data_IF_960712175629
#
_entry.id   IF_960712175629
#
_cell.length_a   1.000
_cell.length_b   1.000
_cell.length_c   1.000
_cell.angle_alpha   90.00
_cell.angle_beta   90.00
_cell.angle_gamma   90.00
#
_symmetry.space_group_name_H-M   'P 1'
#
loop_
_entity.id
_entity.type
_entity.pdbx_description
1 polymer ?
#
# COMPACT_ATOMS: atom_id res chain seq x y z
N UNK A 1 37.50 -2.72 -1.98
CA UNK A 1 36.39 -2.38 -2.58
C UNK A 1 35.39 -3.15 -1.30
N UNK A 2 34.13 -2.34 -1.35
CA UNK A 2 33.11 -3.24 -0.75
C UNK A 2 32.27 -4.10 -1.67
N UNK A 3 31.99 -5.64 -2.04
CA UNK A 3 31.69 -6.31 -2.34
C UNK A 3 30.10 -6.39 -1.49
N UNK A 4 28.83 -7.27 -1.95
CA UNK A 4 28.17 -7.37 -2.05
C UNK A 4 27.62 -8.94 -2.95
N UNK A 5 27.46 -9.92 -1.79
CA UNK A 5 26.86 -11.15 -2.62
C UNK A 5 25.67 -11.08 -3.41
N UNK A 6 25.36 -11.39 -4.79
CA UNK A 6 24.25 -11.69 -5.26
C UNK A 6 23.48 -12.67 -4.90
N UNK A 7 22.24 -12.46 -4.29
CA UNK A 7 21.16 -13.26 -3.85
C UNK A 7 20.54 -14.57 -5.19
N UNK A 8 20.85 -14.69 -6.01
CA UNK A 8 20.34 -15.78 -7.29
C UNK A 8 21.36 -16.35 -6.77
N UNK A 9 22.45 -15.68 -7.79
CA UNK A 9 23.63 -16.90 -8.17
C UNK A 9 24.75 -16.84 -7.07
N UNK A 10 24.42 -16.44 -6.18
CA UNK A 10 25.48 -16.30 -4.82
C UNK A 10 26.88 -15.37 -5.53
N UNK A 11 27.42 -15.01 -6.45
CA UNK A 11 28.57 -14.23 -6.70
C UNK A 11 28.57 -13.16 -5.95
N UNK A 12 29.83 -12.93 -5.91
CA UNK A 12 30.54 -11.65 -5.40
C UNK A 12 30.02 -10.40 -6.24
N UNK A 13 29.48 -9.59 -6.21
CA UNK A 13 29.36 -8.43 -7.03
C UNK A 13 29.75 -6.98 -6.51
N UNK A 14 29.97 -5.94 -6.80
CA UNK A 14 30.14 -4.61 -6.71
C UNK A 14 28.82 -3.75 -6.06
N UNK A 15 29.00 -3.11 -4.49
CA UNK A 15 28.05 -2.40 -3.98
C UNK A 15 27.42 -1.74 -5.33
N UNK A 16 28.14 -0.84 -6.06
CA UNK A 16 27.69 0.50 -7.21
C UNK A 16 26.99 -0.55 -8.11
N UNK A 17 27.24 -2.31 -8.69
CA UNK A 17 25.97 -2.98 -9.67
C UNK A 17 24.64 -2.77 -9.44
N UNK A 18 24.18 -2.16 -10.67
CA UNK A 18 22.73 -2.38 -10.65
C UNK A 18 22.21 -3.73 -10.45
N UNK A 19 22.93 -4.04 -11.89
CA UNK A 19 23.11 -5.63 -12.19
C UNK A 19 23.73 -6.22 -11.94
N UNK A 20 23.70 -7.84 -11.67
CA UNK A 20 24.50 -8.98 -12.09
C UNK A 20 24.87 -9.45 -12.63
N UNK A 21 26.60 -9.43 -13.77
CA UNK A 21 27.17 -9.43 -14.14
C UNK A 21 27.16 -10.48 -14.39
N UNK A 22 26.58 -12.05 -13.70
CA UNK A 22 26.97 -13.30 -13.88
C UNK A 22 25.17 -13.84 -14.56
N UNK A 23 24.75 -13.07 -13.57
CA UNK A 23 22.97 -13.88 -13.88
C UNK A 23 22.10 -12.85 -14.48
N UNK A 24 22.34 -12.12 -14.90
CA UNK A 24 21.38 -10.32 -15.04
C UNK A 24 20.37 -10.02 -14.49
N UNK A 25 20.29 -10.63 -13.08
CA UNK A 25 19.71 -10.43 -12.28
C UNK A 25 19.66 -8.87 -11.22
N UNK A 26 18.41 -8.01 -11.06
CA UNK A 26 18.50 -6.26 -11.12
C UNK A 26 19.16 -7.01 -9.38
N UNK A 27 20.18 -6.20 -8.88
CA UNK A 27 20.81 -6.30 -7.62
C UNK A 27 20.51 -4.76 -6.55
N UNK A 28 19.75 -4.33 -6.71
CA UNK A 28 18.72 -3.04 -6.73
C UNK A 28 17.47 -3.30 -6.41
N UNK A 29 16.71 -4.32 -5.63
CA UNK A 29 14.95 -3.88 -5.48
C UNK A 29 15.18 -2.36 -5.04
N UNK A 30 14.64 -1.68 -6.57
CA UNK A 30 14.00 -0.57 -6.47
C UNK A 30 13.16 -0.32 -5.04
N UNK A 31 12.88 0.00 -4.34
CA UNK A 31 12.05 0.47 -3.41
C UNK A 31 10.25 0.54 -4.74
N UNK A 32 9.40 -0.41 -4.13
CA UNK A 32 8.28 0.00 -5.18
C UNK A 32 7.72 1.42 -4.74
N UNK A 33 8.01 2.41 -5.86
CA UNK A 33 7.75 3.77 -6.26
C UNK A 33 7.41 4.09 -4.83
N UNK A 34 6.81 4.84 -4.08
CA UNK A 34 6.21 5.47 -2.92
C UNK A 34 4.76 6.22 -2.88
N UNK A 35 4.63 6.58 -4.67
CA UNK A 35 3.47 6.91 -5.77
C UNK A 35 2.70 5.83 -5.60
N UNK A 36 3.60 4.69 -6.23
CA UNK A 36 2.91 3.21 -6.75
C UNK A 36 2.23 2.47 -5.46
N UNK A 37 2.87 2.53 -4.15
CA UNK A 37 2.66 2.14 -3.42
C UNK A 37 0.83 3.18 -2.56
N UNK A 38 1.41 4.29 -2.39
CA UNK A 38 0.01 5.47 -2.16
C UNK A 38 -1.50 5.11 -3.16
N UNK A 39 -1.09 4.85 -4.68
CA UNK A 39 -1.78 4.98 -5.51
C UNK A 39 -2.75 3.75 -5.79
N UNK A 40 -1.56 2.36 -5.33
CA UNK A 40 -2.67 1.19 -4.79
C UNK A 40 -3.21 1.23 -3.92
N UNK A 41 -3.12 1.88 -2.59
CA UNK A 41 -3.52 2.00 -1.44
C UNK A 41 -4.85 3.02 -1.24
N UNK A 42 -4.60 3.89 -1.98
CA UNK A 42 -6.02 4.81 -2.32
C UNK A 42 -6.86 4.33 -3.23
N UNK A 43 -6.56 3.17 -4.60
CA UNK A 43 -7.25 2.63 -5.07
C UNK A 43 -8.42 1.16 -4.29
N UNK A 44 -6.98 0.88 -3.60
CA UNK A 44 -8.06 0.05 -2.63
C UNK A 44 -9.01 0.33 -1.64
N UNK A 45 -8.82 1.65 -1.57
CA UNK A 45 -9.60 2.53 -0.02
C UNK A 45 -11.31 2.87 -1.13
N UNK A 46 -10.94 3.44 -2.20
CA UNK A 46 -12.39 3.09 -3.27
C UNK A 46 -13.00 1.92 -3.58
N UNK A 47 -11.93 0.86 -3.92
CA UNK A 47 -12.83 -0.14 -4.36
C UNK A 47 -13.74 -0.40 -3.08
N UNK A 48 -13.11 -0.90 -2.02
CA UNK A 48 -13.52 -0.84 -0.89
C UNK A 48 -14.91 -0.40 -0.53
N UNK A 49 -14.85 0.65 -0.57
CA UNK A 49 -16.39 1.45 -0.62
C UNK A 49 -17.22 1.02 -1.28
N UNK A 50 -16.83 1.23 -2.42
CA UNK A 50 -17.91 0.54 -3.71
C UNK A 50 -18.12 -0.73 -3.71
N UNK A 51 -17.47 -1.91 -3.73
CA UNK A 51 -17.58 -3.26 -3.65
C UNK A 51 -18.03 -3.76 -2.03
N UNK A 52 -18.37 -3.08 -1.34
CA UNK A 52 -19.17 -3.54 0.17
C UNK A 52 -20.13 -3.12 -0.01
N UNK A 53 -21.34 -1.86 -0.70
CA UNK A 53 -22.72 -2.52 -0.50
C UNK A 53 -23.05 -2.95 -1.55
N UNK A 54 -23.29 -3.60 -2.53
CA UNK A 54 -23.31 -4.82 -3.16
C UNK A 54 -23.88 -6.07 -2.35
N UNK A 55 -23.42 -6.52 -1.31
CA UNK A 55 -23.50 -7.50 -0.47
C UNK A 55 -24.64 -7.16 0.68
N UNK A 56 -24.98 -5.89 1.13
CA UNK A 56 -25.92 -5.31 1.80
C UNK A 56 -27.48 -5.41 0.76
N UNK A 57 -27.72 -6.75 1.25
CA UNK A 57 -29.22 -6.87 0.75
C UNK A 57 -29.70 -6.35 1.16
N UNK A 58 -31.49 -5.57 0.23
CA UNK A 58 -32.54 -4.52 0.96
C UNK A 58 -33.27 -5.48 1.97
N UNK A 59 -32.80 -6.48 2.30
CA UNK A 59 -33.31 -6.99 3.18
C UNK A 59 -32.71 -6.63 4.50
N UNK A 60 -31.35 -6.27 4.67
CA UNK A 60 -30.19 -6.08 5.83
C UNK A 60 -30.59 -4.69 6.10
N UNK A 61 -30.59 -3.26 4.92
CA UNK A 61 -31.39 -2.23 4.81
C UNK A 61 -32.30 -2.13 5.93
N UNK A 62 -33.58 -3.07 5.62
CA UNK A 62 -34.71 -2.94 6.55
C UNK A 62 -34.67 -3.57 8.06
N UNK A 63 -33.71 -4.13 7.82
CA UNK A 63 -33.65 -4.78 9.08
C UNK A 63 -32.90 -3.69 10.17
N UNK A 64 -32.19 -2.97 9.35
CA UNK A 64 -31.01 -1.93 10.52
C UNK A 64 -31.85 -0.52 10.04
N UNK A 65 -33.19 -0.31 9.63
CA UNK A 65 -33.60 0.72 9.10
C UNK A 65 -32.77 1.88 8.85
N UNK A 66 -31.70 1.22 7.91
CA UNK A 66 -30.42 2.90 7.41
C UNK A 66 -29.59 3.01 8.53
N UNK A 67 -29.70 2.75 9.92
CA UNK A 67 -28.96 3.23 11.15
C UNK A 67 -27.48 2.71 10.88
N UNK A 68 -27.16 1.39 10.67
CA UNK A 68 -25.81 0.85 10.61
C UNK A 68 -25.08 1.14 9.50
N UNK A 69 -25.68 1.98 8.09
CA UNK A 69 -24.96 2.16 6.92
C UNK A 69 -24.40 3.85 7.62
N UNK A 70 -24.81 4.60 8.38
CA UNK A 70 -24.38 5.36 8.68
C UNK A 70 -23.75 5.59 9.88
N UNK A 71 -23.58 4.64 10.33
CA UNK A 71 -22.36 4.17 11.53
C UNK A 71 -21.52 3.54 10.96
N UNK A 72 -21.76 2.90 9.60
CA UNK A 72 -20.51 2.00 9.72
C UNK A 72 -19.35 3.26 8.43
N UNK A 73 -20.51 4.05 7.94
CA UNK A 73 -19.85 5.00 6.61
C UNK A 73 -18.76 6.37 7.92
N UNK A 74 -19.37 6.61 9.05
CA UNK A 74 -18.91 7.11 10.21
C UNK A 74 -17.48 6.41 10.15
N UNK A 75 -17.55 5.68 10.45
CA UNK A 75 -16.75 4.39 11.23
C UNK A 75 -15.00 4.61 10.51
N UNK A 76 -15.90 4.15 8.93
CA UNK A 76 -15.12 4.25 7.89
C UNK A 76 -14.11 5.53 7.92
N UNK A 77 -15.07 6.78 7.85
CA UNK A 77 -14.35 7.96 7.86
C UNK A 77 -13.31 8.42 8.90
N UNK A 78 -13.43 7.45 10.19
CA UNK A 78 -12.58 8.14 11.00
C UNK A 78 -11.49 7.19 11.22
N UNK A 79 -11.34 6.08 10.59
CA UNK A 79 -10.22 5.22 10.07
C UNK A 79 -9.56 6.06 9.07
N UNK A 80 -9.96 6.04 8.10
CA UNK A 80 -9.58 7.12 6.93
C UNK A 80 -8.76 8.26 7.25
N UNK A 81 -9.42 9.15 7.60
CA UNK A 81 -8.58 10.39 8.67
C UNK A 81 -7.33 10.20 9.61
N UNK A 82 -7.78 9.27 10.15
CA UNK A 82 -6.75 8.50 11.36
C UNK A 82 -5.47 7.69 10.61
N UNK A 83 -5.51 7.42 9.59
CA UNK A 83 -4.98 6.78 8.57
C UNK A 83 -3.71 8.29 7.77
N UNK A 84 -4.56 8.38 7.54
CA UNK A 84 -4.01 10.15 6.65
C UNK A 84 -3.37 11.15 7.53
N UNK A 85 -3.43 11.08 9.35
CA UNK A 85 -3.05 11.61 9.83
C UNK A 85 -1.49 11.06 10.48
N UNK A 86 -1.57 9.69 10.68
CA UNK A 86 -0.34 8.71 10.59
C UNK A 86 0.26 8.47 9.66
N UNK A 87 0.00 8.63 8.25
CA UNK A 87 0.95 8.73 7.40
C UNK A 87 1.81 10.18 7.29
N UNK A 88 1.26 11.20 7.32
CA UNK A 88 1.85 12.45 7.50
C UNK A 88 2.73 12.66 8.65
N UNK A 89 2.67 11.41 9.93
CA UNK A 89 3.48 11.75 10.81
C UNK A 89 4.34 10.59 10.83
N UNK A 90 3.82 9.58 9.95
CA UNK A 90 5.66 8.87 9.63
C UNK A 90 6.38 9.51 7.98
N UNK A 91 5.57 10.13 7.20
CA UNK A 91 6.28 10.52 6.15
C UNK A 91 5.93 12.05 5.85
N UNK A 92 6.79 12.78 6.68
CA UNK A 92 6.86 14.41 6.16
C UNK A 92 6.94 14.21 5.11
N UNK A 93 6.55 15.56 4.50
CA UNK A 93 6.35 15.74 3.19
C UNK A 93 8.20 16.51 2.87
N UNK A 94 8.89 17.23 4.10
CA UNK A 94 9.79 17.95 3.59
C UNK A 94 11.40 16.75 3.88
N UNK A 95 10.58 15.55 3.24
CA UNK A 95 11.99 14.26 3.83
C UNK A 95 12.51 13.73 1.92
N UNK A 96 12.20 14.45 1.10
CA UNK A 96 12.46 13.60 -0.30
C UNK A 96 13.25 15.50 -0.82
#
# INVERSE_FOLDING_TARGET
MKLKLCYECGNHVSKKALICPKCGVPLKKGPLSQKTITSIAITYSIIFWYFFPPLWTDKWVDMTKGVWITTSNFICGLIFMGGLCLWNRLYPPNRY
#
